data_IF_852237581239
#
_entry.id   IF_852237581239
#
_cell.length_a   1.000
_cell.length_b   1.000
_cell.length_c   1.000
_cell.angle_alpha   90.00
_cell.angle_beta   90.00
_cell.angle_gamma   90.00
#
_symmetry.space_group_name_H-M   'P 1'
#
loop_
_entity.id
_entity.type
_entity.pdbx_description
1 polymer ?
#
# COMPACT_ATOMS: atom_id res chain seq x y z
N UNK A 1 -6.19 21.84 -14.21
CA UNK A 1 -5.97 20.19 -13.59
C UNK A 1 -7.05 19.47 -13.49
N UNK A 2 -6.89 18.55 -13.73
CA UNK A 2 -8.01 17.27 -13.47
C UNK A 2 -7.92 17.50 -12.00
N UNK A 3 -9.38 16.93 -11.01
CA UNK A 3 -9.62 16.45 -9.98
C UNK A 3 -8.92 14.96 -9.93
N UNK A 4 -8.02 14.67 -8.73
CA UNK A 4 -7.69 13.18 -8.27
C UNK A 4 -8.84 12.61 -8.76
N UNK A 5 -8.85 11.26 -9.08
CA UNK A 5 -9.51 9.97 -8.44
C UNK A 5 -9.93 9.63 -7.16
N UNK A 6 -8.96 9.99 -6.13
CA UNK A 6 -8.73 9.39 -4.96
C UNK A 6 -7.90 10.94 -4.44
N UNK A 7 -8.06 11.47 -3.54
CA UNK A 7 -7.55 12.60 -3.13
C UNK A 7 -7.44 12.28 -1.37
N UNK A 8 -6.37 12.47 -0.85
CA UNK A 8 -5.83 12.01 0.83
C UNK A 8 -5.51 13.26 0.99
N UNK A 9 -5.90 14.12 2.37
CA UNK A 9 -5.49 15.37 2.84
C UNK A 9 -5.09 15.43 4.05
N UNK A 10 -4.32 15.85 4.42
CA UNK A 10 -3.51 16.07 6.38
C UNK A 10 -4.54 14.56 7.02
N UNK A 11 -4.36 13.40 6.47
CA UNK A 11 -5.30 12.26 6.95
C UNK A 11 -4.49 11.83 8.77
N UNK A 12 -5.34 12.07 9.35
CA UNK A 12 -4.71 11.37 11.04
C UNK A 12 -5.61 10.56 11.16
N UNK A 13 -4.65 9.50 11.92
CA UNK A 13 -5.37 8.25 12.26
C UNK A 13 -4.76 8.07 13.54
N UNK A 14 -5.79 8.06 14.78
CA UNK A 14 -5.18 7.93 16.00
C UNK A 14 -5.98 7.08 16.94
N UNK A 15 -5.56 6.22 17.68
CA UNK A 15 -6.00 5.15 18.37
C UNK A 15 -5.96 5.32 19.59
N UNK A 16 -6.96 5.37 20.22
CA UNK A 16 -7.02 5.66 21.80
C UNK A 16 -6.91 3.98 22.21
N UNK A 17 -5.73 4.34 23.59
CA UNK A 17 -5.32 3.10 24.02
C UNK A 17 -5.36 3.37 25.44
N UNK A 18 -5.15 2.25 26.42
CA UNK A 18 -4.91 2.73 28.16
C UNK A 18 -3.98 3.23 28.39
N UNK A 19 -3.12 3.08 27.65
CA UNK A 19 -1.51 3.09 27.80
C UNK A 19 -1.45 4.90 27.07
N UNK A 20 -2.38 5.60 26.17
CA UNK A 20 -2.79 6.50 25.69
C UNK A 20 -2.90 6.87 23.99
N UNK A 21 -2.71 7.38 23.43
CA UNK A 21 -3.06 8.11 22.12
C UNK A 21 -1.55 7.03 20.61
N UNK A 22 -2.26 6.56 20.52
CA UNK A 22 -0.61 5.92 19.36
C UNK A 22 -1.27 6.75 17.94
N UNK A 23 -0.38 7.36 17.61
CA UNK A 23 -0.86 8.26 16.02
C UNK A 23 -0.26 7.20 15.10
N UNK A 24 -1.09 6.52 14.61
CA UNK A 24 -1.01 5.43 13.72
C UNK A 24 -0.77 6.09 12.03
N UNK A 25 -1.13 7.39 11.94
CA UNK A 25 -1.33 8.09 10.73
C UNK A 25 -1.30 9.87 10.92
N UNK A 26 0.02 10.27 10.62
CA UNK A 26 0.29 11.94 11.43
C UNK A 26 0.11 13.09 10.32
N UNK A 27 -0.96 13.12 9.39
CA UNK A 27 -0.60 14.10 8.30
C UNK A 27 -0.11 13.91 6.84
N UNK A 28 -0.66 12.83 6.46
CA UNK A 28 -0.55 11.99 5.24
C UNK A 28 -1.41 12.47 4.06
N UNK A 29 -0.59 12.67 3.10
CA UNK A 29 -1.63 13.49 1.29
C UNK A 29 -0.71 12.68 0.47
N UNK A 30 -1.66 12.70 -0.54
CA UNK A 30 -1.37 12.01 -1.88
C UNK A 30 -2.19 11.70 -2.50
N UNK A 31 -2.36 11.86 -3.97
CA UNK A 31 -3.69 11.84 -4.75
C UNK A 31 -3.31 10.26 -5.62
N UNK A 32 -4.19 9.86 -6.23
CA UNK A 32 -4.37 8.48 -6.65
C UNK A 32 -5.13 9.18 -8.34
N UNK A 33 -4.67 9.17 -9.43
CA UNK A 33 -5.11 9.44 -10.95
C UNK A 33 -5.96 8.02 -11.05
N UNK A 34 -6.80 7.69 -11.67
CA UNK A 34 -7.76 6.71 -12.86
C UNK A 34 -6.67 5.88 -13.92
N UNK A 35 -6.50 4.37 -13.61
CA UNK A 35 -5.64 4.01 -14.13
C UNK A 35 -4.41 4.23 -13.81
N UNK A 36 -3.77 4.64 -12.46
CA UNK A 36 -2.77 4.75 -11.79
C UNK A 36 -2.32 4.07 -10.91
N UNK A 37 -1.16 3.60 -10.50
CA UNK A 37 -0.86 2.19 -10.04
C UNK A 37 0.05 3.56 -8.30
N UNK A 38 -0.31 3.91 -7.09
CA UNK A 38 0.53 4.15 -6.06
C UNK A 38 1.54 2.80 -5.36
N UNK A 39 2.46 2.82 -5.28
CA UNK A 39 3.06 1.93 -4.50
C UNK A 39 3.34 2.72 -2.96
N UNK A 40 3.26 2.30 -2.12
CA UNK A 40 3.45 2.50 -0.84
C UNK A 40 4.10 1.91 0.31
N UNK A 41 5.07 1.95 0.45
CA UNK A 41 6.36 0.97 1.10
C UNK A 41 6.74 1.66 2.57
N UNK A 42 7.43 0.59 3.17
CA UNK A 42 7.90 1.19 4.58
C UNK A 42 7.98 0.02 5.76
N UNK A 43 8.83 0.34 6.75
CA UNK A 43 8.71 -1.14 7.60
C UNK A 43 7.06 -1.42 7.80
N UNK A 44 7.18 -2.79 8.65
CA UNK A 44 6.13 -2.39 9.72
C UNK A 44 6.01 -1.74 10.65
N UNK A 45 4.51 -1.60 10.99
CA UNK A 45 3.76 -0.55 11.98
C UNK A 45 4.53 0.74 11.56
N UNK A 46 4.56 0.93 10.21
CA UNK A 46 4.82 2.82 9.21
C UNK A 46 3.09 3.37 9.07
N UNK A 47 2.21 2.57 9.33
CA UNK A 47 1.09 3.15 9.09
C UNK A 47 0.34 2.70 8.01
N UNK A 48 0.83 1.77 7.06
CA UNK A 48 0.35 1.65 5.78
C UNK A 48 -1.19 1.33 5.56
N UNK A 49 -1.40 -0.18 6.47
CA UNK A 49 -2.66 -1.10 6.30
C UNK A 49 -3.31 0.06 7.26
N UNK A 50 -3.29 0.75 8.27
CA UNK A 50 -4.30 1.91 8.78
C UNK A 50 -4.54 2.65 7.96
N UNK A 51 -4.10 3.65 7.21
CA UNK A 51 -4.20 4.74 5.71
C UNK A 51 -5.47 3.69 4.94
N UNK A 52 -4.83 2.29 4.50
CA UNK A 52 -5.89 1.87 4.03
C UNK A 52 -7.36 1.74 4.44
N UNK A 53 -7.35 1.12 5.49
CA UNK A 53 -9.14 0.90 6.62
C UNK A 53 -9.07 2.09 7.07
N UNK A 54 -8.52 3.23 7.01
CA UNK A 54 -9.20 5.04 7.06
C UNK A 54 -10.04 4.97 5.38
N UNK A 55 -9.37 4.70 4.16
CA UNK A 55 -9.80 5.19 3.00
C UNK A 55 -11.29 4.05 2.56
N UNK A 56 -10.87 2.76 3.66
CA UNK A 56 -12.16 2.02 3.31
C UNK A 56 -13.19 2.31 4.29
N UNK A 57 -13.19 3.38 5.21
CA UNK A 57 -14.21 3.24 6.63
C UNK A 57 -14.00 2.10 7.57
N UNK A 58 -13.15 1.20 7.71
CA UNK A 58 -13.21 -0.07 8.69
C UNK A 58 -12.41 0.17 10.01
N UNK A 59 -12.57 1.45 10.19
CA UNK A 59 -11.89 1.45 11.45
C UNK A 59 -13.03 1.91 12.81
N UNK A 60 -12.84 1.27 13.99
CA UNK A 60 -14.02 1.10 14.82
C UNK A 60 -14.12 2.43 15.40
N UNK A 61 -15.16 3.55 15.59
CA UNK A 61 -15.16 4.95 15.65
C UNK A 61 -15.05 4.96 17.04
N UNK A 62 -15.11 3.65 18.16
CA UNK A 62 -15.25 4.13 19.52
C UNK A 62 -13.96 4.46 20.24
N UNK A 63 -12.62 3.60 19.44
CA UNK A 63 -11.55 4.06 19.94
C UNK A 63 -10.56 4.84 18.71
N UNK A 64 -11.08 4.90 17.60
CA UNK A 64 -10.05 5.91 16.60
C UNK A 64 -10.93 6.87 16.26
N UNK A 65 -9.93 7.79 16.33
CA UNK A 65 -9.85 9.44 15.56
C UNK A 65 -9.53 9.42 14.24
N UNK A 66 -10.59 9.98 13.09
CA UNK A 66 -10.11 10.36 12.29
C UNK A 66 -10.01 12.04 12.18
N UNK A 67 -8.66 12.47 10.89
CA UNK A 67 -8.94 13.64 11.14
C UNK A 67 -8.45 14.00 9.60
N UNK A 68 -8.62 15.12 8.53
CA UNK A 68 -8.20 15.29 7.59
C UNK A 68 -9.24 15.21 5.99
N UNK A 69 -8.88 14.88 5.35
CA UNK A 69 -10.21 14.70 4.10
C UNK A 69 -9.60 13.60 3.40
N UNK A 70 -10.73 12.78 2.57
CA UNK A 70 -10.33 11.32 1.97
C UNK A 70 -11.51 11.87 1.19
N UNK A 71 -11.45 12.17 0.02
CA UNK A 71 -12.06 12.25 -1.43
C UNK A 71 -12.19 11.37 -2.65
N UNK A 72 -13.00 10.48 -2.73
CA UNK A 72 -13.17 9.18 -3.99
C UNK A 72 -13.98 9.79 -4.64
N UNK A 73 -13.96 10.08 -5.71
CA UNK A 73 -14.54 10.87 -7.35
C UNK A 73 -15.39 11.44 -6.86
N UNK A 74 -14.39 12.67 -5.82
CA UNK A 74 -15.42 13.89 -5.19
C UNK A 74 -16.06 13.72 -3.99
N UNK A 75 -16.11 11.99 -3.58
CA UNK A 75 -17.26 12.20 -2.93
C UNK A 75 -16.57 11.89 -0.97
N UNK A 76 -16.59 12.41 -0.03
CA UNK A 76 -16.68 12.69 1.00
C UNK A 76 -16.41 11.31 1.82
N UNK A 77 -15.15 10.83 2.55
CA UNK A 77 -15.07 9.34 2.98
C UNK A 77 -14.96 9.55 4.35
N UNK A 78 -14.09 10.41 4.73
CA UNK A 78 -14.60 10.27 6.46
C UNK A 78 -15.67 10.40 7.59
N UNK A 79 -16.81 11.47 6.70
CA UNK A 79 -17.62 11.85 6.98
C UNK A 79 -19.43 11.01 6.47
N UNK A 80 -18.59 10.05 5.74
CA UNK A 80 -19.55 9.32 5.32
C UNK A 80 -20.33 8.49 6.03
N UNK A 81 -21.61 8.21 6.01
CA UNK A 81 -22.51 7.10 6.48
C UNK A 81 -22.16 6.01 6.52
N UNK A 82 -22.05 4.78 7.28
CA UNK A 82 -21.71 3.48 7.29
C UNK A 82 -22.84 3.02 6.10
N UNK A 83 -23.63 3.24 5.52
CA UNK A 83 -24.61 2.51 4.47
C UNK A 83 -24.28 3.41 3.46
N UNK A 84 -23.60 4.52 3.23
CA UNK A 84 -22.79 4.73 2.08
C UNK A 84 -21.76 3.69 1.84
N UNK A 85 -21.06 3.81 2.81
CA UNK A 85 -20.03 2.90 2.51
C UNK A 85 -19.91 1.62 2.51
N UNK A 86 -20.90 0.63 2.51
CA UNK A 86 -21.40 -0.33 2.16
C UNK A 86 -21.75 -0.26 0.82
N UNK A 87 -21.91 0.85 0.27
CA UNK A 87 -22.08 0.93 -1.16
C UNK A 87 -21.38 0.70 -1.80
N UNK A 88 -19.77 1.45 -1.86
CA UNK A 88 -18.66 1.93 -2.09
C UNK A 88 -17.92 0.54 -2.31
N UNK A 89 -17.75 0.00 -0.88
CA UNK A 89 -16.87 -1.52 -0.41
C UNK A 89 -17.39 -2.12 -1.25
N UNK A 90 -16.52 -3.48 -2.54
CA UNK A 90 -17.35 -4.33 -2.75
C UNK A 90 -17.62 -3.70 -4.03
N UNK A 91 -18.10 -2.18 -4.81
CA UNK A 91 -18.45 -2.00 -5.78
C UNK A 91 -17.23 -1.52 -6.48
N UNK A 92 -17.38 0.00 -5.56
CA UNK A 92 -16.58 0.95 -6.48
C UNK A 92 -15.02 1.32 -5.96
N UNK A 93 -14.57 0.46 -4.42
CA UNK A 93 -13.84 0.51 -3.98
C UNK A 93 -13.07 -1.12 -3.47
N UNK A 94 -12.43 -1.52 -3.12
CA UNK A 94 -12.68 -3.31 -2.91
C UNK A 94 -11.04 -3.07 -2.56
N UNK A 95 -10.69 -4.25 -1.86
CA UNK A 95 -9.15 -4.21 -0.97
C UNK A 95 -9.05 -5.91 -1.33
N UNK A 96 -7.73 -6.51 -1.45
CA UNK A 96 -7.07 -7.07 -1.63
C UNK A 96 -6.49 -7.61 0.03
N UNK A 97 -6.86 -8.42 1.12
CA UNK A 97 -6.38 -8.50 2.39
C UNK A 97 -4.63 -9.10 2.49
N UNK A 98 -4.05 -8.96 3.09
CA UNK A 98 -2.47 -9.92 3.27
C UNK A 98 -2.88 -11.17 3.66
N UNK A 99 -3.59 -11.54 4.12
CA UNK A 99 -3.98 -13.02 4.84
C UNK A 99 -5.69 -13.75 3.93
N UNK A 100 -5.02 -14.15 3.08
CA UNK A 100 -5.97 -15.26 2.42
C UNK A 100 -7.21 -16.26 2.78
N UNK A 101 -6.41 -16.77 3.83
CA UNK A 101 -7.04 -17.96 4.84
C UNK A 101 -8.09 -16.93 5.53
N UNK A 102 -7.86 -16.31 6.24
CA UNK A 102 -8.78 -14.99 7.00
C UNK A 102 -9.95 -14.82 6.30
N UNK A 103 -9.43 -13.98 5.09
CA UNK A 103 -10.62 -13.56 4.09
C UNK A 103 -11.41 -14.31 3.61
N UNK A 104 -10.91 -15.89 3.40
CA UNK A 104 -12.00 -16.91 2.70
C UNK A 104 -13.07 -17.40 4.01
N UNK A 105 -14.37 -17.47 3.90
CA UNK A 105 -14.92 -18.06 4.79
C UNK A 105 -14.87 -19.96 4.45
N UNK A 106 -14.45 -20.74 5.59
CA UNK A 106 -14.05 -22.03 5.44
C UNK A 106 -15.49 -22.85 5.32
N UNK A 107 -16.89 -22.11 5.36
CA UNK A 107 -17.87 -23.02 5.50
C UNK A 107 -18.37 -22.53 4.39
N UNK A 108 -18.43 -22.18 3.13
CA UNK A 108 -19.16 -21.55 1.87
C UNK A 108 -18.31 -21.73 0.88
N UNK A 109 -18.61 -22.35 -0.36
CA UNK A 109 -17.46 -22.89 -1.42
C UNK A 109 -17.38 -21.54 -2.18
N UNK A 110 -16.81 -21.32 -2.78
CA UNK A 110 -15.41 -19.99 -3.52
C UNK A 110 -16.09 -19.63 -4.51
N UNK A 111 -17.78 -19.61 -4.81
CA UNK A 111 -18.24 -19.83 -6.08
C UNK A 111 -19.10 -18.79 -5.33
N UNK A 112 -19.88 -19.26 -4.11
CA UNK A 112 -20.83 -18.80 -3.59
C UNK A 112 -20.59 -17.21 -2.51
N UNK A 113 -18.91 -17.18 -2.35
CA UNK A 113 -18.73 -16.32 -1.39
C UNK A 113 -18.04 -14.81 -2.46
N UNK A 114 -17.76 -15.29 -3.83
CA UNK A 114 -17.86 -14.26 -4.76
C UNK A 114 -18.75 -14.28 -5.36
N UNK A 115 -19.97 -14.88 -5.42
CA UNK A 115 -20.93 -14.93 -5.87
C UNK A 115 -22.00 -14.19 -5.44
N UNK A 116 -22.08 -13.70 -3.92
CA UNK A 116 -22.37 -13.18 -2.74
C UNK A 116 -22.52 -11.61 -2.67
N UNK A 117 -21.09 -11.48 -3.21
CA UNK A 117 -20.53 -10.23 -3.21
C UNK A 117 -21.21 -9.56 -4.53
N UNK A 118 -20.94 -9.99 -5.96
CA UNK A 118 -21.69 -9.71 -6.65
C UNK A 118 -22.95 -9.22 -6.87
N UNK A 119 -23.57 -10.38 -6.24
CA UNK A 119 -25.22 -10.35 -6.23
C UNK A 119 -25.66 -8.84 -5.08
N UNK A 120 -25.14 -8.91 -4.30
CA UNK A 120 -25.43 -7.84 -3.42
C UNK A 120 -25.30 -6.63 -3.49
N UNK A 121 -24.33 -6.16 -4.59
CA UNK A 121 -24.25 -4.99 -5.56
C UNK A 121 -24.71 -4.58 -6.74
N UNK A 122 -25.10 -5.54 -7.74
CA UNK A 122 -25.82 -5.68 -8.82
C UNK A 122 -27.37 -6.42 -8.82
N UNK A 123 -28.07 -6.70 -7.89
CA UNK A 123 -29.04 -7.06 -7.45
C UNK A 123 -29.02 -8.97 -8.85
N UNK A 124 -28.43 -9.23 -9.15
CA UNK A 124 -28.03 -10.44 -10.38
C UNK A 124 -28.57 -11.87 -9.30
N UNK A 125 -29.04 -12.39 -10.07
CA UNK A 125 -29.76 -14.06 -9.88
C UNK A 125 -28.67 -14.87 -9.20
N UNK A 126 -28.73 -16.17 -8.37
CA UNK A 126 -27.62 -16.90 -8.22
C UNK A 126 -27.10 -17.39 -9.47
N UNK A 127 -27.80 -17.71 -10.45
CA UNK A 127 -27.36 -18.00 -12.08
C UNK A 127 -25.98 -17.33 -12.63
N UNK A 128 -26.58 -15.63 -12.38
CA UNK A 128 -25.84 -14.91 -12.95
C UNK A 128 -24.27 -14.46 -12.14
N UNK A 129 -24.45 -15.20 -11.07
CA UNK A 129 -23.49 -14.79 -10.05
C UNK A 129 -22.39 -15.78 -9.71
N UNK A 130 -23.12 -17.05 -10.56
CA UNK A 130 -22.20 -18.18 -10.54
C UNK A 130 -21.32 -18.44 -11.71
N UNK A 131 -21.74 -17.66 -13.13
CA UNK A 131 -21.55 -17.29 -14.45
C UNK A 131 -19.98 -16.48 -14.22
N UNK A 132 -20.80 -15.23 -13.44
CA UNK A 132 -19.63 -14.49 -12.82
C UNK A 132 -18.65 -14.59 -12.52
N UNK A 133 -18.90 -15.61 -11.16
CA UNK A 133 -17.76 -16.22 -10.75
C UNK A 133 -16.76 -17.38 -10.92
N UNK A 134 -17.40 -18.26 -12.22
CA UNK A 134 -16.45 -19.01 -12.57
C UNK A 134 -15.59 -18.24 -13.91
N UNK A 135 -16.28 -17.21 -14.52
CA UNK A 135 -15.57 -16.39 -15.14
C UNK A 135 -14.08 -15.25 -14.57
N UNK A 136 -14.25 -15.05 -13.30
CA UNK A 136 -13.50 -14.41 -12.19
C UNK A 136 -12.88 -15.27 -12.28
N UNK A 137 -12.78 -16.57 -11.82
CA UNK A 137 -11.80 -17.67 -11.70
C UNK A 137 -11.23 -18.19 -12.66
N UNK A 138 -11.92 -18.03 -13.86
CA UNK A 138 -10.78 -18.15 -15.03
C UNK A 138 -9.80 -16.72 -14.95
N UNK A 139 -10.44 -16.19 -15.17
CA UNK A 139 -9.26 -14.58 -15.14
C UNK A 139 -8.24 -14.36 -14.62
N UNK A 140 -8.10 -15.15 -13.21
CA UNK A 140 -7.46 -15.20 -11.93
C UNK A 140 -6.54 -16.56 -12.68
N UNK A 141 -6.80 -17.28 -13.24
CA UNK A 141 -6.08 -18.16 -13.66
C UNK A 141 -6.48 -19.86 -13.08
N UNK A 142 -7.24 -19.78 -12.43
CA UNK A 142 -7.89 -20.68 -11.44
C UNK A 142 -7.87 -22.27 -12.59
N UNK A 143 -7.20 -23.12 -12.97
CA UNK A 143 -7.40 -24.62 -13.24
C UNK A 143 -9.01 -25.27 -12.80
N UNK A 144 -9.63 -25.15 -14.40
CA UNK A 144 -10.79 -25.92 -14.34
C UNK A 144 -11.79 -24.90 -13.29
N UNK A 145 -12.19 -23.97 -13.75
CA UNK A 145 -13.17 -23.04 -13.01
C UNK A 145 -14.36 -23.91 -12.79
N UNK A 146 -15.00 -24.08 -13.44
CA UNK A 146 -16.52 -24.49 -13.61
C UNK A 146 -16.74 -25.75 -12.79
N UNK A 147 -15.48 -26.35 -12.23
CA UNK A 147 -15.59 -27.53 -11.26
C UNK A 147 -15.30 -26.85 -9.78
N UNK A 148 -13.91 -25.71 -10.04
CA UNK A 148 -13.55 -25.17 -8.44
C UNK A 148 -14.04 -24.42 -8.61
N UNK A 149 -15.84 -24.07 -8.77
CA UNK A 149 -16.34 -22.86 -8.24
C UNK A 149 -16.87 -23.25 -6.87
N UNK A 150 -17.44 -25.03 -7.25
CA UNK A 150 -18.12 -25.62 -5.91
C UNK A 150 -17.41 -26.31 -4.58
N UNK A 151 -15.94 -25.70 -5.22
CA UNK A 151 -14.57 -26.62 -3.87
C UNK A 151 -14.62 -25.42 -2.60
N UNK A 152 -14.47 -25.71 -1.70
CA UNK A 152 -14.41 -24.99 -0.72
C UNK A 152 -12.69 -24.34 -0.27
N UNK A 153 -12.33 -23.32 0.09
CA UNK A 153 -10.91 -22.60 0.46
C UNK A 153 -9.72 -23.82 1.30
N UNK A 154 -10.40 -24.88 1.86
CA UNK A 154 -9.12 -25.79 2.17
C UNK A 154 -9.08 -27.05 0.79
N UNK A 155 -10.01 -26.84 -0.26
CA UNK A 155 -9.16 -27.86 -1.12
C UNK A 155 -8.47 -27.01 -2.28
N UNK A 156 -8.25 -25.71 -1.93
CA UNK A 156 -7.18 -24.99 -2.66
C UNK A 156 -5.94 -24.63 -2.03
N UNK A 157 -4.53 -24.39 -3.06
CA UNK A 157 -3.68 -23.83 -2.54
C UNK A 157 -3.50 -22.87 -1.94
N UNK A 158 -2.16 -22.51 -1.43
CA UNK A 158 -2.43 -21.10 -1.14
C UNK A 158 -2.48 -20.37 -1.76
N UNK A 159 -1.50 -20.25 -3.31
CA UNK A 159 -1.86 -19.74 -4.42
C UNK A 159 -3.04 -19.47 -4.96
N UNK A 160 -4.02 -20.12 -5.03
CA UNK A 160 -5.08 -20.58 -5.12
C UNK A 160 -6.16 -19.58 -4.63
N UNK A 161 -6.35 -20.12 -3.36
CA UNK A 161 -6.73 -19.58 -2.40
C UNK A 161 -6.90 -17.84 -2.43
N UNK A 162 -5.52 -17.30 -2.64
CA UNK A 162 -4.57 -16.18 -3.25
C UNK A 162 -5.99 -15.52 -4.49
N UNK A 163 -5.21 -16.17 -5.47
CA UNK A 163 -6.12 -15.96 -6.61
C UNK A 163 -7.95 -15.91 -6.07
N UNK A 164 -8.58 -16.57 -5.97
CA UNK A 164 -9.62 -16.87 -5.63
C UNK A 164 -10.01 -15.55 -4.36
N UNK A 165 -9.32 -14.65 -3.90
CA UNK A 165 -9.62 -13.52 -2.64
C UNK A 165 -9.59 -12.22 -4.27
N UNK A 166 -8.19 -12.18 -4.88
CA UNK A 166 -8.67 -11.60 -6.03
C UNK A 166 -9.67 -11.50 -6.85
N UNK A 167 -10.24 -12.84 -6.81
CA UNK A 167 -11.29 -12.85 -7.62
C UNK A 167 -12.42 -12.40 -7.47
N UNK A 168 -12.59 -12.92 -6.23
CA UNK A 168 -13.68 -11.72 -5.13
C UNK A 168 -13.49 -10.38 -4.84
N UNK A 169 -12.07 -9.96 -5.03
CA UNK A 169 -11.97 -8.50 -4.96
C UNK A 169 -12.67 -7.53 -6.32
N UNK A 170 -12.60 -8.54 -7.23
CA UNK A 170 -12.56 -7.52 -8.80
C UNK A 170 -13.83 -8.57 -9.37
N UNK A 171 -14.85 -9.15 -8.10
CA UNK A 171 -16.44 -9.49 -9.01
C UNK A 171 -17.13 -8.22 -9.90
N UNK A 172 -16.89 -7.26 -9.00
CA UNK A 172 -18.14 -6.17 -9.44
C UNK A 172 -17.16 -4.75 -10.40
N UNK A 173 -15.92 -5.33 -10.89
CA UNK A 173 -15.21 -4.81 -11.41
C UNK A 173 -15.26 -2.96 -10.45
N UNK A 174 -14.05 -2.98 -9.95
CA UNK A 174 -14.55 -1.67 -8.92
C UNK A 174 -12.99 -0.56 -9.42
N UNK A 175 -13.84 0.52 -9.45
CA UNK A 175 -12.73 1.53 -9.55
C UNK A 175 -11.62 1.70 -9.27
N UNK A 176 -11.38 1.67 -7.94
CA UNK A 176 -9.92 1.48 -6.99
C UNK A 176 -10.15 0.11 -6.41
N UNK A 177 -8.70 -0.43 -6.45
CA UNK A 177 -8.49 -1.34 -5.62
C UNK A 177 -7.05 -0.73 -4.58
N UNK A 178 -7.24 -1.61 -3.56
CA UNK A 178 -6.15 -1.91 -2.65
C UNK A 178 -5.84 -2.59 -2.32
N UNK A 179 -4.67 -3.13 -2.51
CA UNK A 179 -3.34 -4.23 -2.34
C UNK A 179 -2.70 -4.28 -1.38
N UNK A 180 -3.06 -4.93 -0.18
CA UNK A 180 -2.60 -4.82 1.20
C UNK A 180 -1.70 -6.05 1.18
N UNK A 181 -0.39 -5.97 1.00
CA UNK A 181 0.92 -7.22 0.94
C UNK A 181 -0.05 -8.33 0.30
N UNK A 182 -0.43 -7.87 -1.04
CA UNK A 182 -1.29 -9.17 -1.69
C UNK A 182 -0.48 -10.44 -2.60
N UNK A 183 1.15 -10.22 -2.82
CA UNK A 183 2.34 -11.23 -2.28
C UNK A 183 2.67 -12.04 -1.57
N UNK A 184 2.42 -11.50 -0.05
CA UNK A 184 3.09 -12.33 1.14
C UNK A 184 2.72 -13.53 1.18
N UNK A 185 4.01 -14.10 1.58
CA UNK A 185 4.10 -15.63 1.56
C UNK A 185 4.08 -16.61 0.23
N UNK A 186 4.05 -16.42 -0.92
CA UNK A 186 4.05 -16.77 -2.27
C UNK A 186 5.24 -16.89 -2.76
N UNK A 187 5.49 -17.97 -3.89
CA UNK A 187 7.33 -17.92 -3.82
C UNK A 187 6.93 -17.09 -5.27
N UNK A 188 8.14 -16.85 -5.42
CA UNK A 188 8.39 -15.74 -6.81
C UNK A 188 7.74 -16.00 -8.09
N UNK A 189 7.30 -17.04 -8.56
CA UNK A 189 6.51 -17.49 -9.62
C UNK A 189 5.12 -17.09 -9.62
N UNK A 190 4.56 -17.39 -8.38
CA UNK A 190 2.93 -16.97 -8.44
C UNK A 190 2.90 -15.52 -7.99
N UNK A 191 4.04 -14.93 -7.22
CA UNK A 191 3.57 -13.55 -7.22
C UNK A 191 4.28 -12.70 -8.32
N UNK A 192 4.65 -13.18 -9.27
CA UNK A 192 4.84 -12.52 -10.70
C UNK A 192 3.48 -12.99 -11.84
N UNK A 193 3.39 -14.05 -11.73
CA UNK A 193 1.84 -14.01 -12.31
C UNK A 193 0.65 -13.30 -11.62
N UNK A 194 0.70 -12.61 -10.11
CA UNK A 194 -0.35 -12.15 -9.41
C UNK A 194 0.26 -10.97 -10.01
N UNK A 195 1.21 -10.51 -10.23
CA UNK A 195 1.82 -8.79 -10.58
C UNK A 195 1.25 -8.43 -12.22
N UNK A 196 1.43 -9.86 -12.87
CA UNK A 196 0.99 -9.78 -14.19
C UNK A 196 -0.41 -9.45 -14.22
N UNK A 197 -1.44 -10.30 -13.70
CA UNK A 197 -2.41 -10.48 -13.49
C UNK A 197 -3.22 -8.99 -13.34
N UNK A 198 -2.36 -8.37 -11.92
CA UNK A 198 -3.49 -7.03 -11.78
C UNK A 198 -2.88 -5.91 -12.56
N UNK A 199 -1.64 -5.95 -12.84
CA UNK A 199 -1.28 -5.22 -14.72
C UNK A 199 -2.10 -5.06 -15.36
N UNK A 200 -3.00 -6.61 -15.87
CA UNK A 200 -3.53 -6.86 -17.08
C UNK A 200 -5.13 -6.05 -16.71
N UNK A 201 -4.97 -6.58 -15.43
CA UNK A 201 -6.94 -5.90 -14.99
C UNK A 201 -6.90 -3.90 -14.89
N UNK A 202 -5.47 -3.96 -14.64
CA UNK A 202 -5.68 -2.33 -14.63
C UNK A 202 -6.17 -1.83 -16.17
N UNK A 203 -4.87 -2.38 -16.60
CA UNK A 203 -5.09 -1.73 -18.02
C UNK A 203 -6.26 -1.74 -19.03
N UNK A 204 -7.00 -3.09 -18.81
CA UNK A 204 -8.49 -3.64 -19.01
C UNK A 204 -9.43 -2.54 -18.72
N UNK A 205 -9.33 -2.54 -17.13
CA UNK A 205 -10.17 -1.97 -16.69
C UNK A 205 -10.43 -0.42 -16.16
N UNK A 206 -9.01 0.12 -16.01
CA UNK A 206 -8.75 1.88 -15.74
C UNK A 206 -8.71 1.79 -14.51
N UNK A 207 -8.64 0.77 -13.48
CA UNK A 207 -8.77 0.47 -12.29
C UNK A 207 -7.45 1.29 -11.23
N UNK A 208 -7.91 2.23 -10.76
CA UNK A 208 -6.63 2.81 -9.48
C UNK A 208 -6.17 1.78 -8.99
N UNK A 209 -4.92 1.66 -8.57
CA UNK A 209 -4.38 0.56 -7.64
C UNK A 209 -3.36 1.19 -6.55
N UNK A 210 -3.78 1.03 -5.65
CA UNK A 210 -2.83 1.75 -4.16
C UNK A 210 -2.22 0.20 -3.39
N UNK A 211 -1.13 0.06 -4.00
CA UNK A 211 -0.12 -1.48 -3.69
C UNK A 211 0.94 -1.43 -2.86
N UNK A 212 0.74 -1.84 -1.39
CA UNK A 212 1.23 -1.79 -0.59
C UNK A 212 2.03 -3.06 -0.13
N UNK A 213 3.26 -3.12 -0.09
CA UNK A 213 4.42 -3.74 0.26
C UNK A 213 5.98 -2.94 0.77
N UNK A 214 6.53 -3.87 1.54
CA UNK A 214 7.73 -4.24 1.95
C UNK A 214 8.87 -4.16 0.94
N UNK A 215 8.40 -4.76 -0.02
CA UNK A 215 9.52 -5.12 -1.52
C UNK A 215 9.74 -4.16 -2.31
N UNK A 216 10.47 -3.57 -2.35
CA UNK A 216 10.90 -2.48 -3.44
C UNK A 216 10.99 -2.54 -4.95
N UNK A 217 11.69 -4.38 -4.70
CA UNK A 217 11.51 -4.91 -5.96
C UNK A 217 10.34 -4.91 -6.47
N UNK A 218 9.29 -5.25 -6.15
CA UNK A 218 7.45 -4.92 -6.39
C UNK A 218 7.25 -4.44 -6.63
N UNK A 219 7.46 -3.17 -6.02
CA UNK A 219 7.45 -1.50 -6.33
C UNK A 219 7.98 -1.38 -7.86
N UNK A 220 9.09 -1.49 -8.31
CA UNK A 220 9.78 -1.18 -9.41
C UNK A 220 9.27 -2.22 -10.84
N UNK A 221 8.47 -2.52 -10.64
CA UNK A 221 7.36 -3.85 -11.76
C UNK A 221 6.38 -3.23 -11.70
N UNK A 222 5.25 -2.39 -10.80
CA UNK A 222 4.43 -2.05 -10.53
C UNK A 222 3.61 -0.76 -10.60
N UNK A 223 4.57 -0.09 -9.83
CA UNK A 223 4.21 1.30 -9.76
C UNK A 223 4.34 2.25 -10.67
N UNK A 224 3.48 3.24 -10.50
CA UNK A 224 3.92 4.38 -11.78
C UNK A 224 4.93 5.57 -10.35
N UNK A 225 4.22 5.72 -9.18
CA UNK A 225 4.16 6.56 -8.09
C UNK A 225 4.52 5.99 -6.94
N UNK A 226 5.29 6.09 -6.21
CA UNK A 226 5.81 5.76 -4.79
C UNK A 226 5.99 6.66 -3.76
N UNK A 227 4.92 6.35 -2.51
CA UNK A 227 5.14 6.63 -1.30
C UNK A 227 5.56 6.30 0.05
N UNK A 228 6.50 6.83 0.40
CA UNK A 228 7.73 5.86 1.32
C UNK A 228 7.05 6.33 2.93
N UNK A 229 6.80 5.33 3.41
CA UNK A 229 6.18 5.60 5.01
C UNK A 229 6.88 5.63 5.83
N UNK A 230 7.24 6.74 6.89
CA UNK A 230 8.27 6.12 8.13
C UNK A 230 7.24 6.95 9.58
N UNK A 231 7.30 5.74 10.57
CA UNK A 231 6.50 6.50 11.15
C UNK A 231 5.40 6.74 11.66
N UNK A 232 4.27 6.92 10.28
CA UNK A 232 3.52 7.33 10.67
C UNK A 232 2.86 8.56 9.47
N UNK A 233 3.77 8.53 9.31
CA UNK A 233 4.33 10.23 8.00
C UNK A 233 4.52 9.69 6.35
N UNK A 234 4.37 10.24 5.70
CA UNK A 234 5.35 10.19 4.77
C UNK A 234 6.49 10.79 4.49
N UNK A 235 7.04 10.44 4.41
CA UNK A 235 8.61 10.88 4.23
C UNK A 235 9.59 11.22 2.75
N UNK A 236 8.66 10.55 1.97
CA UNK A 236 9.30 10.79 0.30
C UNK A 236 8.43 10.49 -0.20
N UNK A 237 8.34 10.78 -1.79
CA UNK A 237 7.38 10.54 -2.52
C UNK A 237 7.96 10.98 -3.70
N UNK A 238 7.47 10.45 -5.22
CA UNK A 238 7.85 10.99 -6.46
C UNK A 238 7.55 9.52 -7.35
N UNK A 239 8.10 9.57 -8.86
CA UNK A 239 7.81 8.64 -9.74
C UNK A 239 8.89 7.23 -9.22
N UNK A 240 8.49 6.19 -9.49
CA UNK A 240 9.28 4.98 -9.17
C UNK A 240 10.17 4.80 -9.32
N UNK A 241 11.06 6.00 -10.56
CA UNK A 241 12.48 6.21 -11.01
C UNK A 241 13.14 7.24 -10.44
N UNK A 242 12.24 8.10 -10.05
CA UNK A 242 12.81 9.12 -8.53
C UNK A 242 13.31 8.83 -7.46
N UNK A 243 12.48 7.91 -6.79
CA UNK A 243 12.24 6.92 -5.44
C UNK A 243 13.25 5.85 -5.08
N UNK A 244 13.59 5.15 -6.54
CA UNK A 244 13.99 3.98 -6.55
C UNK A 244 15.76 4.08 -6.90
N UNK A 245 15.78 5.43 -8.19
CA UNK A 245 17.20 5.31 -9.02
C UNK A 245 18.18 6.96 -8.15
N UNK A 246 16.99 7.61 -7.44
CA UNK A 246 18.02 8.70 -7.38
C UNK A 246 17.01 9.54 -5.76
N UNK A 247 17.15 8.50 -4.97
CA UNK A 247 16.25 8.70 -3.32
C UNK A 247 16.94 9.65 -2.85
N UNK A 248 15.70 10.82 -1.98
CA UNK A 248 16.04 11.87 -1.42
C UNK A 248 15.63 12.17 0.03
N UNK A 249 15.24 10.81 0.65
CA UNK A 249 15.43 10.92 2.53
C UNK A 249 16.30 9.68 2.37
N UNK A 250 17.34 9.73 3.60
CA UNK A 250 17.79 8.96 4.08
C UNK A 250 17.25 7.53 4.54
N UNK A 251 16.16 7.72 4.72
CA UNK A 251 15.42 6.22 5.22
C UNK A 251 15.18 5.51 3.90
N UNK A 252 14.99 5.80 3.07
CA UNK A 252 14.71 5.30 1.62
C UNK A 252 15.65 4.51 0.62
N UNK A 253 17.06 5.51 1.25
CA UNK A 253 18.31 4.81 0.80
C UNK A 253 18.83 4.16 1.98
N UNK A 254 18.47 4.04 3.00
CA UNK A 254 18.59 2.55 3.75
C UNK A 254 17.50 1.59 3.50
N UNK A 255 16.36 1.37 3.27
CA UNK A 255 15.92 0.56 2.62
C UNK A 255 16.17 -0.43 0.60
N UNK A 256 16.96 0.96 0.23
CA UNK A 256 17.42 0.45 -0.72
C UNK A 256 18.82 -0.39 -0.58
N UNK A 257 19.13 -0.15 0.41
CA UNK A 257 20.45 -0.40 1.03
C UNK A 257 19.95 -1.85 1.53
N UNK A 258 19.27 -2.15 2.28
CA UNK A 258 19.13 -3.64 2.71
C UNK A 258 18.34 -4.52 1.73
N UNK A 259 18.34 -4.26 0.43
CA UNK A 259 18.54 -5.49 -0.83
C UNK A 259 19.28 -6.17 -1.56
N UNK A 260 19.30 -7.07 -2.10
CA UNK A 260 20.29 -7.87 -2.81
C UNK A 260 20.34 -7.00 -4.29
N UNK A 261 21.42 -6.26 -4.17
CA UNK A 261 21.64 -6.10 -6.09
C UNK A 261 21.78 -7.25 -6.94
N UNK A 262 20.34 -7.85 -7.91
CA UNK A 262 20.05 -8.42 -8.90
C UNK A 262 21.36 -8.25 -9.55
N UNK A 263 22.43 -7.06 -10.01
CA UNK A 263 23.32 -6.53 -10.93
C UNK A 263 24.32 -6.01 -10.56
N UNK A 264 24.94 -5.99 -8.89
CA UNK A 264 25.83 -5.94 -8.00
C UNK A 264 27.04 -7.21 -8.16
N UNK A 265 28.21 -6.56 -7.42
CA UNK A 265 28.97 -7.69 -6.85
C UNK A 265 28.24 -8.17 -5.65
N UNK A 266 28.71 -9.94 -5.55
CA UNK A 266 27.40 -10.62 -4.78
C UNK A 266 28.37 -10.56 -3.45
N UNK A 267 29.07 -9.76 -3.42
CA UNK A 267 30.07 -9.69 -1.77
C UNK A 267 29.96 -8.46 -1.65
N UNK A 268 29.25 -7.35 -1.97
CA UNK A 268 28.28 -6.33 -0.92
C UNK A 268 27.75 -6.53 0.21
N UNK A 269 28.27 -6.25 1.29
CA UNK A 269 27.59 -6.96 2.48
C UNK A 269 26.24 -5.83 2.38
N UNK A 270 24.82 -6.50 2.69
CA UNK A 270 23.94 -5.90 2.65
C UNK A 270 24.05 -4.51 4.09
N UNK A 271 23.71 -3.48 3.75
CA UNK A 271 23.70 -2.12 5.17
C UNK A 271 22.40 -2.04 5.24
N UNK A 272 21.83 -3.19 6.79
CA UNK A 272 20.58 -2.85 7.60
C UNK A 272 20.57 -1.87 8.23
N UNK A 273 19.41 -1.08 8.05
CA UNK A 273 18.96 0.24 8.80
C UNK A 273 19.04 -0.18 10.39
N UNK A 274 19.86 0.79 11.39
CA UNK A 274 20.26 0.23 12.50
C UNK A 274 18.62 0.61 13.23
N UNK A 275 18.81 -0.43 14.42
CA UNK A 275 17.52 -0.07 15.81
C UNK A 275 16.24 -0.85 14.82
N UNK A 276 15.71 -0.14 16.23
CA UNK A 276 14.35 -0.37 15.85
C UNK A 276 13.10 0.71 15.32
N UNK A 277 12.18 0.51 14.70
CA UNK A 277 10.91 1.53 14.44
C UNK A 277 10.83 2.52 15.13
N UNK A 278 10.43 3.42 15.43
CA UNK A 278 10.00 4.07 16.96
C UNK A 278 8.51 3.74 17.44
N UNK A 279 8.04 3.56 18.60
CA UNK A 279 6.91 3.69 19.06
C UNK A 279 6.01 4.97 18.37
N UNK A 280 4.89 4.44 18.06
CA UNK A 280 3.65 5.53 17.70
C UNK A 280 2.66 6.25 18.79
N UNK A 281 3.33 5.72 19.78
CA UNK A 281 2.65 6.20 21.34
C UNK A 281 3.73 7.02 21.88
N UNK A 282 4.81 7.12 21.69
CA UNK A 282 5.96 8.13 22.23
C UNK A 282 6.39 7.90 21.04
N UNK A 283 5.86 8.97 19.50
CA UNK A 283 7.45 9.05 18.49
C UNK A 283 8.19 10.27 18.88
N UNK A 284 9.72 10.15 18.31
CA UNK A 284 10.85 11.05 18.40
C UNK A 284 10.62 12.38 18.34
N UNK A 285 10.56 13.44 19.16
CA UNK A 285 10.83 15.02 18.40
C UNK A 285 11.43 15.00 17.08
N UNK A 286 10.90 16.32 16.32
CA UNK A 286 11.63 16.50 15.37
C UNK A 286 11.50 15.17 13.79
N UNK A 287 12.22 14.84 13.31
CA UNK A 287 11.89 14.28 12.03
C UNK A 287 12.23 12.62 12.92
N UNK A 288 10.99 11.85 12.88
CA UNK A 288 11.21 10.63 13.47
C UNK A 288 11.84 9.76 13.04
N UNK A 289 12.52 9.99 11.86
CA UNK A 289 13.89 8.86 11.36
C UNK A 289 15.30 9.26 12.33
N UNK A 290 15.03 10.73 12.84
CA UNK A 290 16.84 11.12 13.07
C UNK A 290 17.57 10.14 14.18
N UNK A 291 16.89 8.83 15.04
CA UNK A 291 17.36 8.74 16.23
C UNK A 291 18.04 7.19 15.27
N UNK A 292 17.70 6.85 14.30
CA UNK A 292 18.21 5.83 12.95
C UNK A 292 19.09 6.51 11.85
N UNK A 293 19.14 7.94 11.92
CA UNK A 293 19.49 8.52 10.68
C UNK A 293 21.08 8.48 10.69
N UNK A 294 22.04 7.83 9.67
CA UNK A 294 23.47 8.09 9.73
C UNK A 294 24.03 9.30 9.52
N UNK A 295 23.05 10.30 9.02
CA UNK A 295 23.53 11.67 8.60
C UNK A 295 22.88 12.61 9.80
N UNK A 296 22.13 11.89 10.80
CA UNK A 296 21.42 13.03 11.46
C UNK A 296 22.40 14.27 11.88
N UNK A 297 23.64 13.92 12.01
CA UNK A 297 24.75 15.39 13.21
C UNK A 297 25.40 15.88 11.72
N UNK A 298 24.61 15.53 10.20
CA UNK A 298 25.62 16.50 9.34
C UNK A 298 24.54 18.19 8.75
N UNK A 299 23.16 17.48 9.57
CA UNK A 299 22.42 18.80 9.44
C UNK A 299 22.75 19.66 11.09
N UNK A 300 22.55 21.29 10.73
CA UNK A 300 23.51 22.19 11.60
C UNK A 300 22.23 22.45 12.63
N UNK A 301 22.99 22.97 13.85
CA UNK A 301 21.90 23.36 15.54
C UNK A 301 20.94 21.92 15.41
N UNK A 302 21.15 21.12 15.40
CA UNK A 302 19.95 19.79 15.79
C UNK A 302 19.05 19.79 15.76
N UNK A 303 18.54 20.28 14.17
CA UNK A 303 17.05 20.22 14.04
C UNK A 303 16.28 19.14 13.61
N UNK A 304 17.44 18.03 12.99
CA UNK A 304 17.03 16.78 13.08
C UNK A 304 15.96 16.25 14.46
N UNK A 305 16.37 16.47 15.73
CA UNK A 305 15.76 15.89 16.86
C UNK A 305 14.59 17.42 17.40
N UNK A 306 14.36 18.95 16.98
CA UNK A 306 13.64 19.79 17.62
C UNK A 306 13.08 19.93 16.89
N UNK A 307 13.07 20.18 15.17
CA UNK A 307 12.00 20.56 14.57
C UNK A 307 11.60 19.35 13.39
N UNK A 308 10.43 19.44 13.36
CA UNK A 308 9.62 18.46 11.83
C UNK A 308 9.84 18.86 10.76
N UNK A 309 10.67 18.30 10.05
CA UNK A 309 10.93 18.72 8.55
C UNK A 309 9.06 18.61 7.57
N UNK A 310 8.50 19.53 6.67
CA UNK A 310 7.64 19.43 6.24
C UNK A 310 8.22 18.83 5.11
N UNK A 311 7.22 18.13 4.37
CA UNK A 311 6.99 17.07 3.48
C UNK A 311 6.92 18.20 1.80
N UNK A 312 7.95 18.92 1.37
CA UNK A 312 8.29 19.93 0.48
C UNK A 312 8.29 19.18 -1.29
N UNK A 313 6.71 19.50 -1.62
CA UNK A 313 7.00 18.61 -2.76
C UNK A 313 6.99 19.97 -4.02
N UNK A 314 7.76 18.86 -5.11
CA UNK A 314 8.25 20.23 -6.15
C UNK A 314 7.86 19.29 -7.72
N UNK A 315 6.69 19.46 -8.43
CA UNK A 315 6.90 19.01 -9.53
C UNK A 315 6.25 17.63 -9.45
N UNK A 316 5.68 16.99 -8.19
CA UNK A 316 5.15 15.63 -7.84
C UNK A 316 6.19 15.21 -6.96
N UNK A 317 7.39 15.59 -6.74
CA UNK A 317 8.73 14.78 -6.33
C UNK A 317 8.21 15.72 -4.92
N UNK A 318 8.95 14.78 -3.35
CA UNK A 318 8.56 15.51 -2.25
C UNK A 318 9.83 14.88 -1.45
N UNK A 319 10.20 15.69 -0.44
CA UNK A 319 11.07 14.92 0.60
C UNK A 319 11.37 15.56 1.87
N UNK A 320 10.67 15.14 3.14
CA UNK A 320 10.23 15.30 4.63
C UNK A 320 12.23 15.33 4.96
N UNK A 321 12.67 15.92 4.70
CA UNK A 321 14.58 15.41 5.34
C UNK A 321 15.11 17.47 5.48
N UNK A 322 15.65 17.22 6.47
CA UNK A 322 16.71 18.57 7.00
C UNK A 322 17.71 19.03 6.01
N UNK A 323 18.21 17.85 5.01
CA UNK A 323 19.63 17.87 4.31
C UNK A 323 19.48 19.16 3.13
N UNK A 324 20.21 19.61 2.82
CA UNK A 324 20.35 20.37 1.79
C UNK A 324 20.47 19.18 0.28
N UNK A 325 19.75 20.10 -0.40
CA UNK A 325 19.98 19.23 -2.14
C UNK A 325 21.55 19.19 -2.09
N UNK A 326 22.99 19.57 -2.13
CA UNK A 326 24.10 19.68 -2.02
C UNK A 326 23.99 18.49 -1.21
N UNK A 327 23.90 18.87 0.11
CA UNK A 327 23.96 17.36 0.90
C UNK A 327 23.44 16.28 0.59
N UNK A 328 22.19 16.01 0.58
CA UNK A 328 22.03 14.61 -0.13
C UNK A 328 22.45 13.88 -1.52
N UNK A 329 23.22 15.08 -2.28
CA UNK A 329 24.00 14.56 -3.42
C UNK A 329 24.96 14.18 -3.32
N UNK A 330 25.53 15.25 -2.51
CA UNK A 330 26.95 14.20 -1.98
C UNK A 330 26.92 13.09 -1.25
N UNK A 331 26.26 12.70 -0.31
CA UNK A 331 26.52 11.82 0.46
C UNK A 331 25.63 10.26 -0.29
N UNK A 332 24.43 10.53 -0.83
CA UNK A 332 23.63 9.68 -1.95
C UNK A 332 24.73 8.99 -2.76
N UNK A 333 25.48 10.25 -3.52
CA UNK A 333 25.86 9.66 -4.88
C UNK A 333 27.20 8.42 -4.96
N UNK A 334 28.12 8.66 -3.19
CA UNK A 334 28.61 7.53 -2.85
C UNK A 334 28.05 6.08 -2.49
N UNK A 335 26.64 6.56 -2.11
CA UNK A 335 25.93 5.41 -1.47
C UNK A 335 25.75 4.44 -2.89
N UNK A 336 24.79 5.07 -3.69
CA UNK A 336 24.31 4.58 -4.59
C UNK A 336 25.04 3.98 -5.82
N UNK A 337 26.24 4.47 -5.98
CA UNK A 337 27.94 4.67 -6.69
C UNK A 337 27.96 3.12 -6.36
N UNK A 338 28.29 2.97 -5.16
CA UNK A 338 29.21 1.71 -4.54
C UNK A 338 27.96 0.27 -4.46
N UNK A 339 26.72 0.57 -5.70
CA UNK A 339 26.09 -0.48 -5.86
C UNK A 339 25.43 -1.02 -7.60
N UNK A 340 25.60 0.45 -8.17
CA UNK A 340 25.51 0.26 -9.57
C UNK A 340 26.59 -0.13 -10.19
N UNK A 341 27.98 -0.64 -9.53
CA UNK A 341 29.47 -1.09 -9.91
C UNK A 341 28.95 -2.67 -9.40
#
# INVERSE_FOLDING_TARGET
MSTPFLSVRDLKVHFSTEDGVVKAVDGLSFDVEKGQTLGIVGESGSGKSVTNMAILGLHDPRNTTLDGEILLDGKELITASERELEKLRGNKMSMIFQDALASLSPYHTIGAQIGETYRKHTGASRKEARARSIEMLRRVGIPQPDMRVDDYPHQFSGGMRQRAMIAMALVCDPELLIADEPTTALDVTVQAQIMDLLKDLQQEFGTAIIFITHDLGVIADIADDVLVMYGGRCVERGTKEEVLRTPDHPYTLGLLGSMPSLNGPVDVPLSPIPGSPPSLLNPPSGCRFHPRCAFAEKVAGGLCSSERPGLKVLDGRGSACHLTADQKHELFTEHVAARTH
#
